data_IF_804782030157
#
_entry.id   IF_804782030157
#
_cell.length_a   1.000
_cell.length_b   1.000
_cell.length_c   1.000
_cell.angle_alpha   90.00
_cell.angle_beta   90.00
_cell.angle_gamma   90.00
#
_symmetry.space_group_name_H-M   'P 1'
#
loop_
_entity.id
_entity.type
_entity.pdbx_description
1 polymer ?
#
# COMPACT_ATOMS: atom_id res chain seq x y z
N UNK A 1 -42.11 -37.76 31.01
CA UNK A 1 -42.57 -37.30 32.51
C UNK A 1 -41.52 -36.66 32.99
N UNK A 2 -41.14 -35.63 33.72
CA UNK A 2 -40.05 -35.22 34.63
C UNK A 2 -39.05 -34.43 33.85
N UNK A 3 -39.09 -33.01 33.62
CA UNK A 3 -38.56 -32.08 34.49
C UNK A 3 -37.46 -31.34 34.63
N UNK A 4 -36.76 -30.15 33.24
CA UNK A 4 -37.32 -29.05 34.39
C UNK A 4 -36.34 -27.97 34.51
N UNK A 5 -36.05 -26.97 34.42
CA UNK A 5 -35.48 -26.05 34.99
C UNK A 5 -33.60 -25.76 35.94
N UNK A 6 -32.76 -24.92 34.97
CA UNK A 6 -32.17 -23.62 35.95
C UNK A 6 -31.14 -23.14 34.70
N UNK A 7 -31.19 -22.09 34.04
CA UNK A 7 -31.55 -20.98 34.16
C UNK A 7 -30.07 -20.08 35.05
N UNK A 8 -29.22 -19.50 34.18
CA UNK A 8 -28.32 -17.96 34.53
C UNK A 8 -28.44 -17.40 33.35
N UNK A 9 -29.26 -16.42 32.49
CA UNK A 9 -28.90 -15.22 32.54
C UNK A 9 -28.07 -14.23 33.35
N UNK A 10 -27.09 -14.20 32.44
CA UNK A 10 -26.61 -12.59 32.65
C UNK A 10 -25.88 -12.32 31.43
N UNK A 11 -26.90 -11.32 30.91
CA UNK A 11 -27.30 -9.98 30.37
C UNK A 11 -26.09 -9.00 31.00
N UNK A 12 -25.18 -8.48 30.21
CA UNK A 12 -24.28 -7.06 30.84
C UNK A 12 -24.01 -6.35 29.56
N UNK A 13 -24.99 -5.61 29.39
CA UNK A 13 -24.55 -4.92 27.95
C UNK A 13 -23.92 -3.55 28.89
N UNK A 14 -22.50 -3.61 27.81
CA UNK A 14 -21.71 -1.94 28.29
C UNK A 14 -22.51 -0.76 27.18
N UNK A 15 -23.68 -0.13 27.52
CA UNK A 15 -23.75 1.41 26.79
C UNK A 15 -22.87 2.15 27.89
N UNK A 16 -22.01 2.74 27.27
CA UNK A 16 -21.04 4.14 27.49
C UNK A 16 -21.25 4.84 26.50
N UNK A 17 -22.63 5.89 26.87
CA UNK A 17 -22.71 7.29 25.83
C UNK A 17 -21.95 7.89 26.80
N UNK A 18 -20.69 8.97 26.10
CA UNK A 18 -20.15 10.18 26.55
C UNK A 18 -20.50 11.72 25.28
N UNK A 19 -21.66 11.23 25.34
CA UNK A 19 -22.00 13.06 25.00
C UNK A 19 -21.55 13.96 25.67
N UNK A 20 -20.42 14.57 25.42
CA UNK A 20 -19.99 16.04 26.10
C UNK A 20 -20.57 17.10 24.63
N UNK A 21 -21.53 17.57 25.15
CA UNK A 21 -21.85 18.94 24.26
C UNK A 21 -20.95 20.11 25.44
N UNK A 22 -20.37 20.95 24.46
CA UNK A 22 -19.53 22.20 25.04
C UNK A 22 -19.47 22.94 23.79
N UNK A 23 -20.63 23.78 23.26
CA UNK A 23 -20.65 25.20 21.77
C UNK A 23 -20.68 26.09 22.61
N UNK A 24 -19.43 26.52 22.59
CA UNK A 24 -19.08 28.07 22.19
C UNK A 24 -18.40 28.32 20.82
N UNK A 25 -19.03 29.33 20.27
CA UNK A 25 -19.05 30.77 19.67
C UNK A 25 -17.38 30.83 18.23
N UNK A 26 -17.99 30.50 17.41
CA UNK A 26 -16.94 31.45 16.16
C UNK A 26 -17.15 32.85 16.38
N UNK A 27 -15.89 33.62 16.32
CA UNK A 27 -16.17 34.75 15.35
C UNK A 27 -15.72 35.43 14.10
N UNK A 28 -16.37 35.36 13.26
CA UNK A 28 -16.07 35.93 11.98
C UNK A 28 -16.16 37.64 11.81
N UNK A 29 -15.29 38.04 11.63
CA UNK A 29 -15.71 39.56 10.32
C UNK A 29 -15.28 39.19 9.46
N UNK A 30 -15.78 39.61 8.43
CA UNK A 30 -16.08 40.38 7.02
C UNK A 30 -15.14 41.12 6.58
N UNK A 31 -14.60 41.04 5.55
CA UNK A 31 -14.08 41.79 4.24
C UNK A 31 -13.88 43.43 4.54
N UNK A 32 -12.69 43.47 3.17
CA UNK A 32 -12.12 43.87 1.93
C UNK A 32 -12.23 45.73 2.10
N UNK A 33 -10.92 46.49 1.52
CA UNK A 33 -10.78 46.42 0.16
C UNK A 33 -9.08 46.90 0.33
N UNK A 34 -8.81 45.89 -1.04
CA UNK A 34 -7.12 46.15 -1.84
C UNK A 34 -6.89 48.67 -2.02
N UNK A 35 -6.21 48.86 -1.61
CA UNK A 35 -4.99 48.92 -3.35
C UNK A 35 -3.17 49.07 -2.35
N UNK A 36 -2.47 49.23 -3.71
CA UNK A 36 -1.16 49.84 -3.68
C UNK A 36 0.41 49.44 -3.20
N UNK A 37 1.14 49.00 -3.81
CA UNK A 37 2.80 49.44 -3.94
C UNK A 37 3.58 49.94 -3.35
N UNK A 38 4.47 49.35 -3.21
CA UNK A 38 6.38 50.06 -2.98
C UNK A 38 6.34 48.84 -1.67
N UNK A 39 7.45 48.71 -2.18
CA UNK A 39 8.92 48.81 -1.88
C UNK A 39 9.24 47.62 -2.51
N UNK A 40 10.44 46.94 -3.28
CA UNK A 40 11.71 45.93 -3.47
C UNK A 40 12.58 46.12 -2.28
N UNK A 41 13.38 44.96 -1.98
CA UNK A 41 14.08 44.99 -1.82
C UNK A 41 15.13 43.71 -2.47
N UNK A 42 16.24 44.20 -3.28
CA UNK A 42 17.62 43.72 -2.98
C UNK A 42 17.60 42.12 -3.10
N UNK A 43 18.13 41.93 -4.35
CA UNK A 43 18.99 40.40 -4.58
C UNK A 43 20.40 40.50 -3.22
N UNK A 44 20.36 39.29 -2.28
CA UNK A 44 21.35 38.35 -2.56
C UNK A 44 21.10 37.46 -1.58
N UNK A 45 20.76 35.88 -2.29
CA UNK A 45 21.24 34.68 -1.10
C UNK A 45 21.51 33.81 -2.28
N UNK A 46 22.49 33.42 -2.85
CA UNK A 46 23.21 32.27 -3.64
C UNK A 46 22.42 31.06 -3.13
N UNK A 47 21.72 31.25 -4.08
CA UNK A 47 21.07 29.83 -4.67
C UNK A 47 21.49 28.87 -4.61
N UNK A 48 22.26 27.90 -3.84
CA UNK A 48 22.82 26.82 -3.88
C UNK A 48 21.52 25.61 -4.08
N UNK A 49 21.72 25.15 -5.43
CA UNK A 49 20.20 24.26 -5.81
C UNK A 49 20.79 22.97 -4.67
N UNK A 50 19.92 23.21 -3.74
CA UNK A 50 19.46 22.30 -2.95
C UNK A 50 19.86 20.93 -4.09
N UNK A 51 21.03 20.08 -3.56
CA UNK A 51 20.79 18.99 -4.24
C UNK A 51 20.13 17.63 -4.30
N UNK A 52 19.27 17.98 -4.98
CA UNK A 52 18.37 15.96 -5.32
C UNK A 52 19.54 15.63 -5.71
N UNK A 53 20.04 14.69 -4.98
CA UNK A 53 20.60 13.16 -5.10
C UNK A 53 19.27 12.52 -5.38
N UNK A 54 19.44 12.94 -7.16
CA UNK A 54 18.48 11.33 -8.20
C UNK A 54 19.32 10.34 -7.22
N UNK A 55 18.76 9.80 -6.39
CA UNK A 55 19.51 8.21 -5.72
C UNK A 55 18.79 7.40 -7.15
N UNK A 56 19.43 7.35 -8.09
CA UNK A 56 19.33 5.99 -8.82
C UNK A 56 18.84 5.32 -8.39
N UNK A 57 17.85 4.73 -8.86
CA UNK A 57 16.93 3.49 -8.12
C UNK A 57 17.40 2.41 -9.36
N UNK A 58 18.58 1.83 -9.12
CA UNK A 58 19.46 0.74 -10.24
C UNK A 58 18.51 -0.43 -10.21
N UNK A 59 17.28 -0.75 -11.10
CA UNK A 59 16.86 -1.94 -10.81
C UNK A 59 17.58 -3.01 -11.98
N UNK A 60 18.09 -4.13 -11.51
CA UNK A 60 19.33 -5.22 -11.94
C UNK A 60 18.78 -5.63 -13.38
N UNK A 61 19.47 -5.63 -14.22
CA UNK A 61 19.24 -6.78 -15.29
C UNK A 61 18.93 -7.52 -15.42
N UNK A 62 17.86 -8.21 -15.98
CA UNK A 62 16.99 -9.73 -15.73
C UNK A 62 15.82 -9.85 -15.23
N UNK A 63 15.19 -10.63 -14.99
CA UNK A 63 13.99 -11.00 -13.73
C UNK A 63 13.79 -10.88 -12.71
N UNK A 64 12.82 -9.58 -12.49
CA UNK A 64 12.44 -9.13 -10.70
C UNK A 64 12.39 -10.15 -10.10
N UNK A 65 11.60 -11.22 -10.52
CA UNK A 65 10.52 -12.10 -9.31
C UNK A 65 9.97 -13.16 -10.50
N UNK A 66 8.63 -13.48 -10.15
CA UNK A 66 7.87 -14.31 -10.81
C UNK A 66 6.51 -14.70 -10.10
N UNK A 67 5.69 -14.59 -10.92
CA UNK A 67 3.96 -14.53 -10.74
C UNK A 67 3.88 -15.67 -10.83
N UNK A 68 2.92 -16.69 -9.55
CA UNK A 68 2.42 -18.15 -9.80
C UNK A 68 1.01 -17.78 -9.12
N UNK A 69 0.15 -18.55 -10.17
CA UNK A 69 -1.27 -18.36 -10.54
C UNK A 69 -2.22 -19.35 -9.73
N UNK A 70 -3.08 -19.26 -9.26
CA UNK A 70 -4.09 -19.84 -8.66
C UNK A 70 -4.20 -21.83 -9.64
N UNK A 71 -4.38 -21.26 -10.88
CA UNK A 71 -4.38 -22.86 -11.92
C UNK A 71 -2.99 -23.40 -11.99
N UNK A 72 -1.54 -22.77 -11.35
CA UNK A 72 -0.48 -23.52 -11.39
C UNK A 72 0.63 -23.11 -12.36
N UNK A 73 0.33 -22.25 -13.51
CA UNK A 73 0.39 -21.17 -14.51
C UNK A 73 1.71 -20.30 -13.70
N UNK A 74 2.97 -20.15 -14.40
CA UNK A 74 3.85 -19.61 -13.81
C UNK A 74 4.97 -18.36 -14.87
N UNK A 75 4.36 -17.52 -14.07
CA UNK A 75 4.79 -16.45 -15.19
C UNK A 75 6.21 -15.34 -14.66
N UNK A 76 7.11 -15.50 -15.67
CA UNK A 76 8.56 -14.34 -15.42
C UNK A 76 8.08 -13.20 -15.39
N UNK A 77 8.77 -12.70 -14.40
CA UNK A 77 8.23 -10.64 -14.18
C UNK A 77 10.08 -10.42 -14.48
N UNK A 78 9.58 -9.44 -15.75
CA UNK A 78 11.25 -8.97 -16.44
C UNK A 78 11.32 -7.75 -15.95
N UNK A 79 10.16 -6.61 -15.42
CA UNK A 79 10.49 -5.81 -15.00
C UNK A 79 8.85 -5.23 -13.67
N UNK A 80 9.02 -4.74 -13.18
CA UNK A 80 7.91 -3.91 -12.00
C UNK A 80 7.34 -2.68 -12.75
N UNK A 81 6.75 -2.58 -12.46
CA UNK A 81 5.60 -0.82 -12.78
C UNK A 81 5.41 -0.03 -11.78
N UNK A 82 5.96 1.50 -12.01
CA UNK A 82 5.61 1.71 -10.66
C UNK A 82 4.30 2.47 -10.55
N UNK A 83 4.01 2.36 -9.69
CA UNK A 83 2.14 3.43 -9.13
C UNK A 83 2.79 4.34 -8.84
N UNK A 84 2.77 5.46 -9.93
CA UNK A 84 2.97 6.73 -9.46
C UNK A 84 4.53 6.89 -8.93
N UNK A 85 4.94 7.53 -7.85
CA UNK A 85 6.48 7.57 -7.24
C UNK A 85 6.57 6.09 -6.86
N UNK A 86 5.68 4.83 -6.35
CA UNK A 86 5.57 3.98 -5.87
C UNK A 86 6.01 2.63 -6.38
N UNK A 87 6.66 1.20 -6.41
CA UNK A 87 6.64 0.14 -6.66
C UNK A 87 5.70 -0.89 -6.01
N UNK A 88 5.31 -0.28 -4.90
CA UNK A 88 4.50 -1.09 -3.88
C UNK A 88 4.11 0.29 -2.98
N UNK A 89 2.13 -0.17 -2.43
CA UNK A 89 0.87 0.15 -1.88
C UNK A 89 0.62 -0.75 -1.20
N UNK A 90 0.98 -0.72 0.35
CA UNK A 90 -0.22 -1.59 0.97
C UNK A 90 -0.85 -0.92 1.95
N UNK A 91 -2.69 -0.94 1.97
CA UNK A 91 -2.80 -0.59 3.64
C UNK A 91 -3.58 -1.72 4.13
N UNK A 92 -3.73 -2.13 5.62
CA UNK A 92 -4.61 -3.14 5.96
C UNK A 92 -3.71 -2.99 7.18
N UNK A 93 -4.95 -4.35 8.08
CA UNK A 93 -4.36 -4.69 9.37
C UNK A 93 -3.00 -5.81 9.21
N UNK A 94 -2.00 -5.30 9.83
CA UNK A 94 -0.87 -6.34 10.28
C UNK A 94 -0.53 -6.66 11.14
N UNK A 95 -0.54 -8.16 11.28
CA UNK A 95 -0.99 -9.20 11.99
C UNK A 95 -2.18 -9.33 12.91
N UNK A 96 -3.03 -8.83 12.79
CA UNK A 96 -4.55 -8.52 13.00
C UNK A 96 -4.55 -7.43 14.00
N UNK A 97 -3.22 -6.52 14.70
CA UNK A 97 -3.76 -5.28 15.17
C UNK A 97 -4.14 -3.90 14.47
N UNK A 98 -3.06 -3.10 14.19
CA UNK A 98 -3.59 -2.15 13.63
C UNK A 98 -3.55 -1.61 12.04
N UNK A 99 -4.17 -0.74 11.29
CA UNK A 99 -4.30 -0.50 10.36
C UNK A 99 -3.11 0.06 10.43
N UNK A 100 -2.19 -0.13 8.73
CA UNK A 100 -0.49 -0.04 8.72
C UNK A 100 -0.65 -0.25 7.27
N UNK A 101 0.04 1.62 6.70
CA UNK A 101 0.20 1.50 5.67
C UNK A 101 1.97 1.79 4.97
N UNK A 102 1.62 0.61 4.58
CA UNK A 102 3.51 0.39 3.79
C UNK A 102 3.31 1.02 2.06
N UNK A 103 4.01 1.72 1.82
CA UNK A 103 4.76 2.32 0.85
C UNK A 103 5.91 2.23 0.41
N UNK A 104 6.42 1.59 -0.53
CA UNK A 104 7.82 1.09 -1.23
C UNK A 104 8.07 2.26 -2.48
N UNK A 105 9.29 2.95 -2.26
CA UNK A 105 9.93 4.21 -3.80
C UNK A 105 10.99 3.25 -4.25
N UNK A 106 11.51 2.31 -3.12
CA UNK A 106 12.75 1.99 -4.15
C UNK A 106 13.01 0.44 -3.95
N UNK A 107 13.22 0.11 -5.45
CA UNK A 107 13.32 -1.20 -5.71
C UNK A 107 14.01 -1.93 -4.98
N UNK A 108 15.19 -1.69 -4.60
CA UNK A 108 16.10 -1.97 -3.69
C UNK A 108 15.08 -1.96 -1.89
N UNK A 109 14.53 -2.00 -1.20
CA UNK A 109 13.49 -2.01 -0.63
C UNK A 109 12.39 -3.25 -0.68
N UNK A 110 11.81 -3.02 -1.76
CA UNK A 110 10.99 -4.24 -2.19
C UNK A 110 11.83 -5.54 -2.17
N UNK A 111 12.92 -5.53 -2.47
CA UNK A 111 14.03 -6.64 -3.02
C UNK A 111 14.34 -7.13 -1.49
N UNK A 112 14.24 -6.62 -0.39
CA UNK A 112 14.23 -7.36 0.70
C UNK A 112 13.26 -8.14 1.51
N UNK A 113 12.00 -8.32 0.28
CA UNK A 113 10.89 -9.27 0.68
C UNK A 113 11.20 -10.22 -0.35
N UNK A 114 10.92 -11.28 -0.13
CA UNK A 114 11.33 -12.51 -0.86
C UNK A 114 9.58 -13.01 -1.64
N UNK A 115 8.97 -12.91 -0.67
CA UNK A 115 7.53 -13.46 -1.59
C UNK A 115 6.30 -12.60 -0.78
N UNK A 116 5.58 -13.07 -1.80
CA UNK A 116 3.78 -12.64 -1.31
C UNK A 116 2.85 -13.90 -1.48
N UNK A 117 2.24 -13.88 -0.65
CA UNK A 117 1.83 -15.04 -0.59
C UNK A 117 0.69 -15.27 0.00
N UNK A 118 -0.57 -15.50 -1.11
CA UNK A 118 -2.35 -14.87 -1.60
C UNK A 118 -2.99 -15.79 -0.72
N UNK A 119 -3.63 -15.70 0.26
CA UNK A 119 -5.08 -16.52 1.05
C UNK A 119 -6.11 -16.29 -0.15
N UNK A 120 -6.44 -14.91 -0.05
CA UNK A 120 -7.61 -13.92 -1.13
C UNK A 120 -6.83 -12.57 -1.53
N UNK A 121 -7.66 -12.39 -2.52
CA UNK A 121 -7.04 -10.83 -2.26
C UNK A 121 -6.67 -9.84 -1.27
N UNK A 122 -7.57 -9.56 -0.05
CA UNK A 122 -7.60 -9.08 0.80
C UNK A 122 -6.39 -9.69 1.78
N UNK A 123 -6.23 -10.82 2.18
CA UNK A 123 -4.99 -11.36 2.87
C UNK A 123 -4.25 -12.43 2.47
N UNK A 124 -2.52 -11.92 2.98
CA UNK A 124 -1.84 -12.34 2.47
C UNK A 124 -0.62 -12.16 3.58
N UNK A 125 0.27 -13.02 3.17
CA UNK A 125 1.72 -13.39 3.70
C UNK A 125 2.62 -12.64 3.06
N UNK A 126 3.81 -11.08 3.57
CA UNK A 126 5.07 -11.28 3.36
C UNK A 126 5.95 -11.69 4.35
N UNK A 127 6.66 -12.87 2.89
CA UNK A 127 8.23 -13.73 3.98
C UNK A 127 9.23 -12.36 3.64
N UNK A 128 9.87 -12.27 4.04
CA UNK A 128 11.37 -11.32 4.40
C UNK A 128 12.54 -12.21 3.70
N UNK A 129 13.40 -11.75 3.27
CA UNK A 129 14.79 -12.80 2.81
C UNK A 129 15.17 -13.14 4.26
N UNK A 130 15.16 -12.87 5.68
CA UNK A 130 15.21 -12.62 6.87
C UNK A 130 14.36 -14.32 7.11
N UNK A 131 13.47 -14.49 6.74
CA UNK A 131 12.91 -15.72 6.95
C UNK A 131 11.53 -15.18 7.56
N UNK A 132 11.13 -13.44 8.31
CA UNK A 132 10.27 -12.68 8.55
C UNK A 132 9.14 -12.74 7.91
N UNK A 133 7.93 -13.36 9.02
CA UNK A 133 6.79 -13.09 8.00
C UNK A 133 5.55 -12.40 8.66
N UNK A 134 5.38 -11.21 7.65
CA UNK A 134 4.05 -10.14 8.14
C UNK A 134 2.95 -10.57 7.22
N UNK A 135 1.59 -10.38 8.18
CA UNK A 135 0.35 -11.34 7.50
C UNK A 135 -0.26 -9.84 7.90
N UNK A 136 -0.99 -9.32 6.51
CA UNK A 136 -2.14 -9.01 6.24
C UNK A 136 -2.99 -9.45 6.56
N UNK A 137 -4.21 -8.90 6.78
CA UNK A 137 -5.68 -8.82 6.61
C UNK A 137 -6.44 -7.53 6.24
N UNK A 138 -7.36 -7.57 5.70
CA UNK A 138 -8.22 -6.38 5.31
C UNK A 138 -7.81 -5.78 4.28
N UNK A 139 -6.94 -6.55 3.60
CA UNK A 139 -5.63 -5.39 3.04
C UNK A 139 -5.78 -5.02 1.89
N UNK A 140 -5.50 -3.70 1.21
CA UNK A 140 -5.29 -3.57 -0.04
C UNK A 140 -3.89 -3.28 -0.45
N UNK A 141 -3.23 -4.42 -1.35
CA UNK A 141 -1.62 -4.46 -1.93
C UNK A 141 -2.12 -3.97 -3.59
N UNK A 142 -1.51 -2.57 -4.31
CA UNK A 142 -1.31 -1.96 -5.29
C UNK A 142 0.03 -2.90 -5.76
N UNK A 143 0.17 -2.69 -7.17
CA UNK A 143 1.44 -3.43 -7.31
C UNK A 143 1.64 -3.25 -9.15
N UNK A 144 2.32 -2.54 -9.64
CA UNK A 144 1.93 -1.88 -10.99
C UNK A 144 1.11 -1.26 -11.31
N UNK A 145 0.27 -1.30 -10.74
CA UNK A 145 -1.44 -0.30 -11.06
C UNK A 145 -2.10 0.16 -10.05
N UNK A 146 -2.97 1.04 -10.14
CA UNK A 146 -3.91 1.63 -9.05
C UNK A 146 -5.04 1.22 -9.17
N UNK A 147 -5.47 -0.11 -10.06
CA UNK A 147 -6.72 -0.86 -9.86
C UNK A 147 -7.03 -2.24 -8.72
N UNK A 148 -8.16 -1.91 -8.07
CA UNK A 148 -8.68 -2.70 -6.84
C UNK A 148 -8.85 -4.23 -7.43
N UNK A 149 -8.57 -4.16 -8.80
CA UNK A 149 -8.92 -6.04 -9.08
C UNK A 149 -8.00 -6.33 -9.90
N UNK A 150 -6.55 -5.77 -10.61
CA UNK A 150 -5.84 -6.25 -11.52
C UNK A 150 -4.60 -5.88 -10.62
N UNK A 151 -3.44 -6.40 -10.99
CA UNK A 151 -1.75 -6.57 -10.87
C UNK A 151 -1.35 -6.21 -12.40
N UNK A 152 -0.38 -5.31 -12.68
CA UNK A 152 0.38 -4.96 -14.17
C UNK A 152 1.68 -5.23 -13.87
N UNK A 153 2.33 -5.57 -15.08
CA UNK A 153 3.68 -6.59 -14.93
C UNK A 153 4.03 -6.32 -16.39
N UNK A 154 5.49 -6.27 -16.16
CA UNK A 154 6.45 -6.75 -17.77
C UNK A 154 6.60 -8.47 -17.65
N UNK A 155 6.48 -8.68 -18.81
CA UNK A 155 6.96 -9.92 -18.59
C UNK A 155 7.78 -10.21 -20.57
N UNK A 156 8.31 -11.42 -21.07
CA UNK A 156 8.42 -11.45 -21.87
C UNK A 156 7.70 -12.46 -22.44
N UNK A 157 6.99 -12.30 -24.25
CA UNK A 157 5.89 -13.24 -24.90
C UNK A 157 7.31 -14.28 -25.95
N UNK A 158 6.10 -15.25 -26.43
CA UNK A 158 7.22 -16.39 -27.14
C UNK A 158 7.90 -15.92 -28.48
N UNK A 159 8.35 -14.25 -28.33
CA UNK A 159 9.05 -13.82 -29.44
C UNK A 159 10.26 -13.35 -28.42
N UNK A 160 10.23 -12.88 -27.74
CA UNK A 160 10.95 -12.43 -26.89
C UNK A 160 11.22 -11.05 -26.50
N UNK A 161 9.83 -10.37 -26.76
CA UNK A 161 9.02 -9.08 -26.96
C UNK A 161 8.68 -8.59 -25.63
N UNK A 162 9.44 -7.48 -24.71
CA UNK A 162 8.29 -7.15 -23.34
C UNK A 162 7.16 -6.87 -23.54
N UNK A 163 6.54 -7.15 -23.26
CA UNK A 163 4.82 -7.26 -23.05
C UNK A 163 4.50 -6.57 -21.87
N UNK A 164 3.71 -5.85 -21.43
CA UNK A 164 2.58 -5.84 -20.33
C UNK A 164 1.37 -6.81 -20.23
N UNK A 165 1.50 -7.16 -19.15
CA UNK A 165 0.19 -8.10 -18.37
C UNK A 165 -0.67 -8.07 -17.56
N UNK A 166 -1.74 -7.47 -17.27
CA UNK A 166 -2.90 -7.49 -16.24
C UNK A 166 -3.34 -8.46 -15.56
N UNK A 167 -3.12 -8.96 -14.39
CA UNK A 167 -3.32 -10.26 -13.54
C UNK A 167 -4.48 -9.90 -13.04
N UNK A 168 -5.45 -10.53 -12.40
CA UNK A 168 -6.68 -10.78 -11.73
C UNK A 168 -5.62 -10.81 -10.30
N UNK A 169 -6.23 -9.98 -9.13
CA UNK A 169 -5.72 -10.12 -8.62
C UNK A 169 -6.05 -11.90 -7.37
N UNK A 170 -7.08 -11.77 -7.82
CA UNK A 170 -8.25 -13.67 -7.11
C UNK A 170 -7.12 -14.22 -7.95
N UNK A 171 -6.79 -14.38 -8.78
CA UNK A 171 -6.03 -15.22 -10.02
C UNK A 171 -4.61 -15.88 -9.17
N UNK A 172 -4.22 -14.66 -8.29
CA UNK A 172 -2.84 -14.57 -8.02
C UNK A 172 -2.62 -15.41 -6.88
N UNK A 173 -1.39 -16.63 -6.75
CA UNK A 173 -1.17 -17.49 -5.08
C UNK A 173 0.05 -16.96 -4.55
N UNK A 174 0.95 -16.65 -5.61
CA UNK A 174 2.20 -16.36 -4.95
C UNK A 174 3.05 -15.20 -5.74
N UNK A 175 3.39 -14.06 -5.22
CA UNK A 175 4.49 -13.32 -5.91
C UNK A 175 6.07 -13.32 -5.44
N UNK A 176 7.51 -13.88 -6.30
CA UNK A 176 8.28 -14.05 -5.31
C UNK A 176 8.85 -13.27 -6.49
N UNK A 177 10.15 -12.45 -5.23
CA UNK A 177 10.69 -11.06 -5.77
C UNK A 177 12.56 -11.78 -6.28
N UNK A 178 13.30 -11.50 -6.83
CA UNK A 178 14.94 -11.92 -6.93
C UNK A 178 15.33 -10.99 -6.01
#
# INVERSE_FOLDING_TARGET
>A
MRTILLALLMTLTLVACGTKDDTMEQPVPDSVPATQEATAPAQDSDGKPASTHTLNDVVPEGPVGTLQLTNGTTVELTELIKLGNYYLYISGKLNGRSSTVISLTRFRDLQRWEAFIFKDKNTFTITTKQGKELVFMDARLYLGNGSSDTYSFYTVNDRFDKVQIDVKKSDVATITLK
#
